data_IF_604277861791
#
_entry.id   IF_604277861791
#
_cell.length_a   1.000
_cell.length_b   1.000
_cell.length_c   1.000
_cell.angle_alpha   90.00
_cell.angle_beta   90.00
_cell.angle_gamma   90.00
#
_symmetry.space_group_name_H-M   'P 1'
#
loop_
_entity.id
_entity.type
_entity.pdbx_description
1 polymer ?
#
# COMPACT_ATOMS: atom_id res chain seq x y z
N UNK A 1 -3.15 7.54 9.70
CA UNK A 1 -4.27 8.12 9.94
C UNK A 1 -4.79 7.12 9.29
N UNK A 2 -6.65 6.92 9.54
CA UNK A 2 -7.30 5.71 9.31
C UNK A 2 -8.48 6.28 8.65
N UNK A 3 -8.85 5.57 7.30
CA UNK A 3 -10.07 6.11 6.75
C UNK A 3 -11.55 5.29 7.57
N UNK A 4 -12.33 5.07 6.55
CA UNK A 4 -13.15 4.00 7.49
C UNK A 4 -12.89 2.87 7.87
N UNK A 5 -12.79 2.25 8.95
CA UNK A 5 -13.01 0.76 9.00
C UNK A 5 -13.62 0.13 9.68
N UNK A 6 -13.70 -0.91 10.16
CA UNK A 6 -14.85 -1.92 10.56
C UNK A 6 -14.85 -1.96 12.31
N UNK A 7 -15.42 -2.79 12.59
CA UNK A 7 -15.83 -2.47 14.50
C UNK A 7 -14.23 -3.10 15.09
N UNK A 8 -13.62 -3.76 14.92
CA UNK A 8 -12.44 -4.10 15.02
C UNK A 8 -11.18 -2.73 15.29
N UNK A 9 -11.34 -1.57 14.42
CA UNK A 9 -10.67 -0.81 14.31
C UNK A 9 -10.69 0.11 15.59
N UNK A 10 -12.05 0.39 16.50
CA UNK A 10 -11.89 1.60 17.50
C UNK A 10 -10.90 0.23 18.55
N UNK A 11 -10.57 -0.93 18.68
CA UNK A 11 -9.99 -1.51 19.82
C UNK A 11 -8.45 -1.01 19.33
N UNK A 12 -8.05 -1.44 17.83
CA UNK A 12 -6.63 -1.06 17.51
C UNK A 12 -5.80 0.34 17.70
N UNK A 13 -6.87 1.16 17.24
CA UNK A 13 -6.20 2.85 17.51
C UNK A 13 -6.85 3.12 19.34
N UNK A 14 -7.34 2.64 20.18
CA UNK A 14 -6.85 2.50 21.63
C UNK A 14 -4.99 1.95 21.74
N UNK A 15 -4.94 0.66 21.35
CA UNK A 15 -3.72 0.40 21.49
C UNK A 15 -2.76 1.31 21.03
N UNK A 16 -2.21 1.88 19.97
CA UNK A 16 -1.91 3.23 19.52
C UNK A 16 -2.23 4.65 20.57
N UNK A 17 -3.16 5.19 20.64
CA UNK A 17 -3.46 6.01 21.73
C UNK A 17 -3.32 5.93 23.64
N UNK A 18 -2.85 4.34 23.73
CA UNK A 18 -2.42 4.03 24.66
C UNK A 18 -1.11 4.27 24.99
N UNK A 19 -0.01 4.02 23.91
CA UNK A 19 1.34 4.08 23.69
C UNK A 19 1.25 5.57 23.25
N UNK A 20 0.68 6.52 23.34
CA UNK A 20 0.55 8.07 23.15
C UNK A 20 0.95 8.65 21.25
N UNK A 21 0.91 7.66 20.83
CA UNK A 21 0.57 7.49 19.15
C UNK A 21 -0.76 8.49 18.54
N UNK A 22 -0.39 9.66 18.23
CA UNK A 22 -1.59 10.50 17.36
C UNK A 22 -1.97 9.76 16.26
N UNK A 23 -4.08 9.98 16.69
CA UNK A 23 -4.45 8.68 15.39
C UNK A 23 -5.53 9.42 15.41
N UNK A 24 -6.07 9.54 14.06
CA UNK A 24 -6.79 10.44 13.44
C UNK A 24 -7.78 9.87 12.25
N UNK A 25 -9.03 9.89 12.72
CA UNK A 25 -9.98 8.66 11.84
C UNK A 25 -10.79 10.02 11.52
N UNK A 26 -10.23 9.54 9.75
CA UNK A 26 -11.34 10.65 8.74
C UNK A 26 -12.63 10.22 8.54
N UNK A 27 -13.21 8.94 8.74
CA UNK A 27 -14.09 8.21 7.79
C UNK A 27 -14.07 8.15 6.18
N UNK A 28 -14.87 8.30 5.39
CA UNK A 28 -15.24 8.33 4.26
C UNK A 28 -14.56 10.25 3.50
N UNK A 29 -13.52 10.01 2.58
CA UNK A 29 -13.34 10.61 2.16
C UNK A 29 -12.98 11.49 0.62
N UNK A 30 -13.70 12.54 0.34
CA UNK A 30 -13.80 12.65 -1.39
C UNK A 30 -12.51 12.21 -1.74
N UNK A 31 -12.61 12.08 -3.68
CA UNK A 31 -10.87 11.82 -3.80
C UNK A 31 -9.70 12.97 -3.72
N UNK A 32 -10.13 14.56 -3.88
CA UNK A 32 -9.60 15.22 -3.73
C UNK A 32 -8.80 15.48 -2.23
N UNK A 33 -9.66 15.02 -1.22
CA UNK A 33 -9.42 14.65 0.30
C UNK A 33 -8.26 13.64 0.81
N UNK A 34 -8.08 12.71 -0.28
CA UNK A 34 -7.85 11.16 -0.19
C UNK A 34 -6.05 12.05 -0.63
N UNK A 35 -6.26 12.39 -1.65
CA UNK A 35 -5.01 13.07 -3.12
C UNK A 35 -4.11 13.81 -2.21
N UNK A 36 -4.93 14.85 -1.04
CA UNK A 36 -3.76 15.78 -0.16
C UNK A 36 -3.68 15.14 1.08
N UNK A 37 -4.16 14.09 1.15
CA UNK A 37 -3.71 13.01 2.56
C UNK A 37 -2.57 12.33 2.13
N UNK A 38 -2.56 11.99 0.68
CA UNK A 38 -1.35 10.93 0.44
C UNK A 38 0.09 12.03 -0.04
N UNK A 39 -0.38 13.22 -0.96
CA UNK A 39 0.44 14.05 -0.88
C UNK A 39 1.42 14.59 0.22
N UNK A 40 0.27 14.79 1.50
CA UNK A 40 1.07 15.09 2.81
C UNK A 40 1.65 14.03 3.42
N UNK A 41 1.38 13.00 3.68
CA UNK A 41 2.12 11.76 4.16
C UNK A 41 3.25 11.22 3.92
N UNK A 42 4.06 10.90 4.54
CA UNK A 42 5.75 10.27 4.44
C UNK A 42 5.77 9.19 4.01
N UNK A 43 4.78 7.82 4.58
CA UNK A 43 4.29 6.59 3.92
C UNK A 43 2.98 5.93 3.84
N UNK A 44 3.12 4.97 3.41
CA UNK A 44 2.07 4.43 3.92
C UNK A 44 2.37 2.67 4.48
N UNK A 45 0.73 2.73 5.19
CA UNK A 45 1.04 0.98 5.70
C UNK A 45 0.14 0.26 5.18
N UNK A 46 -0.39 -0.98 4.56
CA UNK A 46 -0.75 -1.93 3.97
C UNK A 46 -0.56 -2.93 4.69
N UNK A 47 -1.57 -3.42 5.76
CA UNK A 47 -2.01 -4.48 6.05
C UNK A 47 -2.49 -5.66 5.28
N UNK A 48 -2.65 -6.01 4.40
CA UNK A 48 -2.66 -6.88 3.05
C UNK A 48 -1.40 -7.56 3.30
N UNK A 49 -1.72 -8.82 3.30
CA UNK A 49 -0.44 -9.96 3.22
C UNK A 49 0.41 -9.49 1.83
N UNK A 50 1.84 -9.55 2.04
CA UNK A 50 2.69 -9.39 0.73
C UNK A 50 2.45 -10.09 -0.13
N UNK A 51 1.51 -11.64 -0.40
CA UNK A 51 1.63 -11.99 -1.40
C UNK A 51 0.17 -11.58 -1.84
N UNK A 52 -0.53 -10.94 -1.27
CA UNK A 52 -1.67 -10.14 -2.24
C UNK A 52 -1.64 -8.51 -2.15
N UNK A 53 -0.61 -8.06 -1.72
CA UNK A 53 -0.76 -6.29 -1.81
C UNK A 53 -1.00 -5.90 -3.13
N UNK A 54 -0.73 -6.57 -4.75
CA UNK A 54 -1.33 -6.19 -5.76
C UNK A 54 -3.19 -6.36 -6.28
N UNK A 55 -3.51 -6.97 -5.15
CA UNK A 55 -5.26 -6.53 -5.16
C UNK A 55 -5.25 -5.61 -4.49
N UNK A 56 -4.59 -4.70 -3.64
CA UNK A 56 -4.77 -4.00 -2.85
C UNK A 56 -5.36 -2.80 -3.41
N UNK A 57 -6.24 -1.94 -3.63
CA UNK A 57 -6.75 -0.67 -4.35
C UNK A 57 -6.13 0.69 -3.25
N UNK A 58 -6.49 0.40 -2.22
CA UNK A 58 -5.84 1.34 -1.43
C UNK A 58 -4.10 1.64 -1.68
N UNK A 59 -3.46 0.37 -1.59
CA UNK A 59 -2.31 0.28 -2.20
C UNK A 59 -1.71 0.82 -3.13
N UNK A 60 -1.94 0.15 -4.40
CA UNK A 60 -2.80 1.01 -5.84
C UNK A 60 -2.60 2.43 -5.88
N UNK A 61 -3.70 2.96 -5.16
CA UNK A 61 -4.08 4.38 -4.76
C UNK A 61 -2.05 4.73 -4.04
N UNK A 62 -2.28 4.87 -3.24
CA UNK A 62 -0.94 5.22 -2.36
C UNK A 62 0.44 5.06 -3.12
N UNK A 63 0.68 4.07 -4.15
CA UNK A 63 1.63 3.91 -5.09
C UNK A 63 1.63 4.82 -6.27
N UNK A 64 0.18 4.85 -6.82
CA UNK A 64 -0.01 6.12 -7.72
C UNK A 64 0.25 7.34 -7.29
N UNK A 65 -0.09 7.49 -5.84
CA UNK A 65 0.67 8.90 -5.72
C UNK A 65 1.63 9.09 -5.10
N UNK A 66 2.67 8.34 -5.09
CA UNK A 66 3.96 8.25 -5.25
C UNK A 66 4.26 8.38 -3.63
N UNK A 67 3.35 7.98 -2.82
CA UNK A 67 3.37 7.81 -1.45
C UNK A 67 4.84 6.04 -1.33
N UNK A 68 5.69 5.66 -1.19
CA UNK A 68 5.97 5.38 -0.30
C UNK A 68 5.41 4.38 0.45
N UNK A 69 5.61 3.27 0.10
CA UNK A 69 4.07 1.49 0.60
C UNK A 69 5.47 0.77 1.58
N UNK A 70 4.80 0.72 3.09
CA UNK A 70 5.56 -0.65 3.38
C UNK A 70 4.23 -1.62 4.19
N UNK A 71 4.41 -2.73 3.54
CA UNK A 71 4.08 -3.79 3.99
C UNK A 71 4.65 -4.75 5.07
N UNK A 72 4.09 -4.88 6.16
CA UNK A 72 4.52 -5.78 7.94
C UNK A 72 4.07 -7.01 7.46
N UNK A 73 2.76 -7.33 6.72
CA UNK A 73 2.16 -8.87 6.90
C UNK A 73 2.84 -9.76 6.02
N UNK A 74 3.89 -10.80 6.10
CA UNK A 74 3.95 -11.63 5.14
C UNK A 74 4.04 -13.29 5.54
N UNK A 75 2.55 -13.72 6.55
CA UNK A 75 2.01 -14.64 7.02
C UNK A 75 1.31 -15.52 6.02
N UNK A 76 0.76 -14.83 5.37
CA UNK A 76 -0.11 -15.78 3.96
C UNK A 76 0.58 -16.58 3.02
N UNK A 77 0.04 -17.77 2.71
CA UNK A 77 0.31 -18.59 1.35
C UNK A 77 -0.73 -19.26 1.09
N UNK A 78 -0.67 -19.44 -0.44
CA UNK A 78 -1.28 -20.04 -0.94
C UNK A 78 -1.40 -21.49 -0.63
N UNK A 79 -2.62 -22.30 -0.20
CA UNK A 79 -2.30 -23.75 0.03
C UNK A 79 -2.00 -24.65 -1.21
N UNK A 80 -0.70 -25.28 -1.17
CA UNK A 80 -0.57 -26.08 -2.57
C UNK A 80 0.39 -25.47 -3.65
N UNK A 81 0.83 -24.32 -3.41
CA UNK A 81 1.39 -23.99 -4.90
C UNK A 81 2.52 -22.98 -3.76
N UNK A 82 3.81 -23.05 -4.35
CA UNK A 82 4.92 -22.34 -4.23
C UNK A 82 4.33 -21.01 -4.09
N UNK A 83 5.10 -20.44 -3.31
CA UNK A 83 4.70 -18.69 -2.73
C UNK A 83 4.50 -18.17 -3.99
N UNK A 84 3.39 -17.32 -4.59
CA UNK A 84 3.32 -16.69 -5.60
C UNK A 84 5.09 -15.72 -6.42
N UNK A 85 5.17 -15.54 -7.21
CA UNK A 85 6.21 -14.23 -7.49
C UNK A 85 6.11 -13.39 -7.43
N UNK A 86 6.80 -12.57 -6.68
CA UNK A 86 7.02 -10.78 -5.68
C UNK A 86 5.56 -10.10 -6.92
N UNK A 87 4.32 -10.06 -6.24
CA UNK A 87 3.02 -9.60 -6.65
C UNK A 87 3.32 -7.93 -7.27
N UNK A 88 4.14 -7.17 -6.75
CA UNK A 88 4.18 -5.98 -7.45
C UNK A 88 6.16 -5.56 -7.26
N UNK A 89 6.70 -4.68 -8.84
CA UNK A 89 7.74 -4.48 -8.73
C UNK A 89 8.00 -3.07 -8.37
N UNK A 90 7.05 -2.20 -7.52
CA UNK A 90 7.06 -1.03 -7.79
C UNK A 90 8.44 -0.81 -6.87
N UNK A 91 9.30 0.03 -7.01
CA UNK A 91 10.31 0.86 -5.88
C UNK A 91 9.73 1.38 -4.93
N UNK A 92 8.84 1.82 -4.65
CA UNK A 92 8.18 2.93 -3.71
C UNK A 92 7.17 1.69 -2.67
N UNK A 93 7.17 0.18 -3.21
CA UNK A 93 7.06 -0.70 -2.46
C UNK A 93 8.13 -1.88 -1.80
N UNK A 94 7.73 -1.79 -0.10
CA UNK A 94 9.19 -2.57 0.53
C UNK A 94 7.87 -3.48 1.60
N UNK A 95 8.53 -4.52 1.49
CA UNK A 95 8.31 -5.76 2.47
C UNK A 95 9.57 -5.22 4.10
N UNK A 96 8.55 -5.38 5.17
CA UNK A 96 9.27 -4.26 6.27
C UNK A 96 10.52 -5.38 6.87
N UNK A 97 10.07 -6.66 6.50
CA UNK A 97 11.17 -7.99 6.72
C UNK A 97 12.20 -7.54 6.05
N UNK A 98 12.06 -7.39 4.47
CA UNK A 98 13.38 -6.91 3.71
C UNK A 98 13.98 -5.14 3.78
N UNK A 99 13.37 -4.30 4.49
CA UNK A 99 13.96 -3.16 4.75
C UNK A 99 15.31 -3.08 5.37
N UNK A 100 16.15 -2.41 4.61
CA UNK A 100 17.41 -2.08 4.78
C UNK A 100 17.61 -1.09 6.19
N UNK A 101 17.39 -0.79 7.15
CA UNK A 101 18.03 0.53 8.00
C UNK A 101 18.49 1.66 7.67
N UNK A 102 19.46 1.26 6.78
CA UNK A 102 20.40 2.21 6.33
C UNK A 102 19.97 3.44 5.18
N UNK A 103 19.34 2.28 4.71
CA UNK A 103 18.77 2.57 3.18
C UNK A 103 17.60 3.11 3.26
N UNK A 104 16.55 3.45 4.62
CA UNK A 104 14.87 3.72 4.30
C UNK A 104 15.00 5.38 4.20
N UNK A 105 15.54 6.04 5.10
CA UNK A 105 15.69 7.49 4.73
C UNK A 105 15.14 7.56 3.67
N UNK A 106 16.48 7.32 2.51
CA UNK A 106 16.75 7.09 0.94
C UNK A 106 15.40 6.50 0.21
N UNK A 107 14.82 5.40 0.62
CA UNK A 107 13.54 5.16 0.49
C UNK A 107 12.65 6.10 0.54
N UNK A 108 12.06 6.25 1.62
CA UNK A 108 11.26 7.75 2.24
C UNK A 108 11.17 8.59 1.24
N UNK A 109 12.74 9.18 1.08
CA UNK A 109 12.82 10.37 0.45
C UNK A 109 12.63 10.18 -1.14
N UNK A 110 11.86 9.26 -1.87
CA UNK A 110 11.87 8.60 -2.88
C UNK A 110 10.72 8.70 -4.01
N UNK A 111 9.85 9.72 -3.28
CA UNK A 111 8.32 10.09 -3.67
C UNK A 111 8.51 10.37 -5.01
N UNK A 112 7.30 10.32 -5.71
CA UNK A 112 6.91 10.63 -7.27
C UNK A 112 5.79 11.53 -7.53
N UNK A 113 5.89 12.27 -8.37
CA UNK A 113 4.13 13.09 -8.34
C UNK A 113 3.31 11.63 -8.77
N UNK A 114 1.81 12.29 -8.61
CA UNK A 114 0.68 11.41 -8.45
C UNK A 114 1.16 10.90 -10.02
N UNK A 115 0.57 9.90 -10.52
CA UNK A 115 0.87 9.90 -11.66
C UNK A 115 -0.57 8.23 -11.89
N UNK A 116 -1.21 8.39 -12.87
CA UNK A 116 -2.17 7.06 -13.35
C UNK A 116 -1.49 6.08 -13.76
N UNK A 117 -1.93 4.89 -13.23
CA UNK A 117 -1.63 3.32 -13.24
C UNK A 117 -2.76 2.81 -14.64
N UNK A 118 -3.65 3.94 -14.66
CA UNK A 118 -5.07 3.29 -15.93
C UNK A 118 -3.83 3.08 -16.97
N UNK A 119 -3.10 3.51 -18.26
CA UNK A 119 -2.72 3.28 -19.43
C UNK A 119 -2.03 2.05 -19.25
N UNK A 120 -1.10 2.09 -18.69
CA UNK A 120 -0.17 0.73 -18.48
C UNK A 120 -1.17 -0.31 -17.79
N UNK A 121 -1.72 -0.48 -17.06
CA UNK A 121 -2.81 -1.57 -16.79
C UNK A 121 -3.68 -1.74 -18.30
N UNK A 122 -4.51 -0.85 -18.48
CA UNK A 122 -4.76 -1.03 -19.75
C UNK A 122 -4.51 -2.05 -20.90
N UNK A 123 -2.94 -1.56 -21.09
CA UNK A 123 -1.90 -1.66 -22.10
C UNK A 123 -1.52 -3.19 -21.79
N UNK A 124 -1.30 -3.49 -20.59
CA UNK A 124 -0.90 -4.95 -19.58
C UNK A 124 -2.35 -5.97 -19.94
N UNK A 125 -3.45 -5.13 -19.71
CA UNK A 125 -4.99 -6.20 -19.92
C UNK A 125 -4.87 -6.61 -21.50
N UNK A 126 -4.70 -5.49 -22.07
CA UNK A 126 -5.09 -5.69 -23.90
C UNK A 126 -3.90 -6.70 -24.05
N UNK A 127 -2.70 -6.37 -23.90
CA UNK A 127 -1.75 -7.87 -24.20
C UNK A 127 -2.38 -9.28 -23.46
N UNK A 128 -2.49 -8.92 -22.42
CA UNK A 128 -2.93 -10.49 -21.69
C UNK A 128 -4.09 -11.17 -22.33
N UNK A 129 -4.64 -10.19 -23.01
CA UNK A 129 -6.43 -10.73 -24.02
C UNK A 129 -5.65 -11.45 -25.42
N UNK A 130 -4.75 -11.21 -26.04
CA UNK A 130 -3.66 -11.27 -27.44
C UNK A 130 -3.18 -12.23 -26.71
N UNK A 131 -2.41 -12.93 -25.57
CA UNK A 131 -1.61 -13.69 -25.80
C UNK A 131 -2.45 -14.84 -24.98
N UNK A 132 -3.10 -14.35 -24.67
CA UNK A 132 -4.34 -16.21 -24.06
C UNK A 132 -5.00 -16.60 -25.22
N UNK A 133 -4.23 -18.37 -25.87
CA UNK A 133 -4.94 -18.94 -26.29
C UNK A 133 -6.02 -19.35 -26.60
#
# INVERSE_FOLDING_TARGET
>A
VIGRAGAHATALLGVFRERGIAVTETGELDHASVSRLFATADFGIAPHPWALIGKSGAAAAMLEHGLPVLVPRDDWRLRGIASPDSPASDPLLARLADLDPLATDRWLASRRPPTSALPLTTDAFLQALETCP
#
